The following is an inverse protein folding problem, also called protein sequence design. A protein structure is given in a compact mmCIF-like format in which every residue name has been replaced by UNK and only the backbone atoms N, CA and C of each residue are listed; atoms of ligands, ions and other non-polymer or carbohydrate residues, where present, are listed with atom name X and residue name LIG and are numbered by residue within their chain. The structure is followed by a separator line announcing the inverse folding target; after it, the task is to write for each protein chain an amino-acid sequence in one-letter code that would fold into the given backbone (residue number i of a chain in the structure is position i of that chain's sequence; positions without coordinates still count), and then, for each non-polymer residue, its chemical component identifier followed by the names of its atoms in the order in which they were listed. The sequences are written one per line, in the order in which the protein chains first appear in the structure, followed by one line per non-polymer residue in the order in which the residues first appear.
data_IF_276647033153
#
_entry.id   IF_276647033153
#
_cell.length_a   1.000
_cell.length_b   1.000
_cell.length_c   1.000
_cell.angle_alpha   90.00
_cell.angle_beta   90.00
_cell.angle_gamma   90.00
#
_symmetry.space_group_name_H-M   'P 1'
#
loop_
_entity.id
_entity.type
_entity.pdbx_description
1 polymer ?
#
# COMPACT_ATOMS: atom_id res chain seq x y z
N UNK A 1 -2.82 12.70 -23.95
CA UNK A 1 -2.55 11.26 -23.55
C UNK A 1 -2.77 11.49 -21.59
N UNK A 2 -3.68 10.05 -21.45
CA UNK A 2 -4.15 9.86 -20.11
C UNK A 2 -3.15 9.82 -19.21
N UNK A 3 -2.96 10.73 -18.16
CA UNK A 3 -1.93 10.29 -16.98
C UNK A 3 -2.65 9.53 -15.62
N UNK A 4 -2.03 8.93 -15.26
CA UNK A 4 -2.59 7.79 -14.37
C UNK A 4 -1.43 7.79 -13.30
N UNK A 5 -1.45 8.07 -11.79
CA UNK A 5 -0.71 7.87 -11.05
C UNK A 5 -1.42 7.00 -9.87
N UNK A 6 -0.76 5.39 -9.23
CA UNK A 6 -0.84 5.40 -8.28
C UNK A 6 -0.10 5.64 -7.23
N UNK A 7 -0.73 5.22 -5.66
CA UNK A 7 -0.48 6.16 -4.46
C UNK A 7 -0.61 4.91 -3.63
N UNK A 8 -0.09 4.13 -2.57
CA UNK A 8 -0.58 3.08 -1.82
C UNK A 8 -0.30 3.77 -0.34
N UNK A 9 0.21 4.60 -0.15
CA UNK A 9 0.49 5.39 1.23
C UNK A 9 -1.10 5.67 2.21
N UNK A 10 -1.13 4.64 2.97
CA UNK A 10 -2.15 4.22 4.14
C UNK A 10 -3.14 3.67 3.53
N UNK A 11 -3.84 3.99 1.95
CA UNK A 11 -4.69 3.39 1.16
C UNK A 11 -4.49 3.29 -0.52
N UNK A 12 -4.90 2.47 -1.72
CA UNK A 12 -4.88 2.88 -2.48
C UNK A 12 -5.55 4.18 -2.96
N UNK A 13 -5.18 4.42 -3.80
CA UNK A 13 -5.44 6.17 -4.47
C UNK A 13 -4.93 6.36 -5.79
N UNK A 14 -5.93 6.52 -6.88
CA UNK A 14 -5.58 6.20 -8.31
C UNK A 14 -6.22 7.44 -8.44
N UNK A 15 -4.91 8.48 -9.03
CA UNK A 15 -5.41 9.48 -9.83
C UNK A 15 -5.20 10.12 -11.13
N UNK A 16 -6.26 10.10 -11.49
CA UNK A 16 -6.66 10.25 -13.00
C UNK A 16 -6.54 11.82 -13.65
N UNK A 17 -5.76 12.33 -14.64
CA UNK A 17 -6.20 13.30 -15.46
C UNK A 17 -6.05 12.84 -17.15
N UNK A 18 -7.14 12.91 -17.69
CA UNK A 18 -7.40 12.09 -18.83
C UNK A 18 -8.97 13.00 -19.53
N UNK A 19 -8.58 13.03 -21.14
CA UNK A 19 -9.46 13.64 -21.84
C UNK A 19 -10.42 13.24 -22.07
N UNK A 20 -10.71 11.74 -21.69
CA UNK A 20 -11.70 10.81 -21.70
C UNK A 20 -11.95 10.12 -20.46
N UNK A 21 -13.12 9.85 -20.15
CA UNK A 21 -13.43 9.04 -19.12
C UNK A 21 -13.18 7.74 -18.98
N UNK A 22 -12.20 7.28 -17.81
CA UNK A 22 -12.13 5.97 -17.73
C UNK A 22 -12.78 5.86 -16.64
N UNK A 23 -12.72 4.15 -16.67
CA UNK A 23 -13.42 3.45 -15.68
C UNK A 23 -12.39 2.98 -14.48
N UNK A 24 -12.11 3.45 -13.77
CA UNK A 24 -10.68 2.83 -12.34
C UNK A 24 -12.05 1.76 -11.63
N UNK A 25 -11.24 0.68 -11.49
CA UNK A 25 -11.59 -0.27 -10.06
C UNK A 25 -10.02 -0.52 -9.50
N UNK A 26 -10.67 -0.83 -8.17
CA UNK A 26 -9.52 -1.12 -7.15
C UNK A 26 -10.73 -1.87 -6.51
N UNK A 27 -10.07 -3.59 -6.24
CA UNK A 27 -10.92 -4.40 -5.85
C UNK A 27 -9.57 -5.54 -4.91
N UNK A 28 -10.50 -5.66 -4.16
CA UNK A 28 -9.75 -7.65 -3.54
C UNK A 28 -10.10 -8.59 -4.54
N UNK A 29 -9.02 -9.85 -4.61
CA UNK A 29 -9.16 -10.95 -5.27
C UNK A 29 -10.45 -11.64 -4.91
N UNK A 30 -10.86 -11.33 -3.72
CA UNK A 30 -12.38 -12.01 -3.40
C UNK A 30 -13.38 -11.15 -3.58
N UNK A 31 -13.01 -10.01 -4.10
CA UNK A 31 -14.22 -9.25 -4.64
C UNK A 31 -15.46 -8.44 -3.52
N UNK A 32 -14.83 -9.00 -2.11
CA UNK A 32 -15.80 -8.00 -0.84
C UNK A 32 -15.27 -6.72 -0.64
N UNK A 33 -14.00 -5.81 -0.88
CA UNK A 33 -13.80 -4.96 -0.75
C UNK A 33 -13.44 -4.52 -2.17
N UNK A 34 -14.19 -3.62 -2.75
CA UNK A 34 -14.45 -2.52 -4.02
C UNK A 34 -14.61 -1.85 -4.40
N UNK A 35 -14.35 -0.60 -5.31
CA UNK A 35 -15.00 0.98 -5.60
C UNK A 35 -14.32 0.20 -7.20
N UNK A 36 -15.64 0.97 -7.68
CA UNK A 36 -15.71 1.28 -9.41
C UNK A 36 -16.03 2.55 -9.71
N UNK A 37 -15.51 3.32 -10.34
CA UNK A 37 -15.96 4.60 -10.82
C UNK A 37 -15.44 5.40 -12.28
N UNK A 38 -16.33 6.14 -12.49
CA UNK A 38 -15.77 6.11 -14.35
C UNK A 38 -15.50 7.83 -13.79
N UNK A 39 -14.33 8.34 -14.22
CA UNK A 39 -13.76 9.40 -13.79
C UNK A 39 -13.09 10.09 -15.38
N UNK A 40 -13.53 11.27 -15.35
CA UNK A 40 -12.02 12.25 -16.59
C UNK A 40 -10.81 12.68 -15.65
N UNK A 41 -11.35 13.39 -14.39
CA UNK A 41 -10.35 13.96 -14.00
C UNK A 41 -9.96 13.76 -12.51
N UNK A 42 -9.70 13.48 -11.70
CA UNK A 42 -9.75 13.70 -10.12
C UNK A 42 -9.37 11.92 -9.65
N UNK A 43 -9.68 11.77 -8.46
CA UNK A 43 -8.98 10.73 -7.41
C UNK A 43 -10.03 9.75 -7.06
N UNK A 44 -9.84 8.57 -7.37
CA UNK A 44 -10.63 7.13 -6.98
C UNK A 44 -10.06 6.65 -5.80
N UNK A 45 -10.86 6.38 -4.60
CA UNK A 45 -9.94 5.93 -3.00
C UNK A 45 -10.79 4.67 -2.45
N UNK A 46 -10.00 3.74 -2.39
CA UNK A 46 -10.60 3.23 -1.12
C UNK A 46 -10.43 2.90 0.16
N UNK A 47 -10.82 4.31 0.89
CA UNK A 47 -10.31 4.29 2.33
C UNK A 47 -10.07 2.88 3.13
N UNK A 48 -9.04 2.57 3.24
CA UNK A 48 -9.06 0.73 3.98
C UNK A 48 -7.72 0.45 4.53
N UNK A 49 -7.04 1.32 5.43
CA UNK A 49 -5.74 1.12 5.85
C UNK A 49 -5.10 0.52 6.56
N UNK A 50 -5.71 -0.80 6.10
CA UNK A 50 -5.08 -1.81 6.50
C UNK A 50 -4.42 -3.17 4.99
N UNK A 51 -3.65 -3.66 5.07
CA UNK A 51 -2.71 -4.38 3.85
C UNK A 51 -3.58 -5.47 3.72
N UNK A 52 -3.97 -5.04 1.72
CA UNK A 52 -4.25 -6.33 1.20
C UNK A 52 -3.78 -6.26 -0.41
N UNK A 53 -3.72 -7.22 -0.85
CA UNK A 53 -3.09 -7.31 -1.98
C UNK A 53 -4.49 -6.99 -3.24
N UNK A 54 -4.46 -5.38 -3.38
CA UNK A 54 -5.18 -5.03 -4.20
C UNK A 54 -4.75 -5.29 -5.60
N UNK A 55 -5.60 -5.29 -6.14
CA UNK A 55 -6.14 -5.23 -8.07
C UNK A 55 -6.53 -3.66 -8.10
N UNK A 56 -5.78 -3.45 -9.03
CA UNK A 56 -6.41 -1.89 -9.49
C UNK A 56 -6.62 -1.54 -11.10
N UNK A 57 -7.40 -1.32 -11.53
CA UNK A 57 -7.53 -1.45 -13.27
C UNK A 57 -8.15 -0.21 -13.42
N UNK A 58 -7.66 0.55 -14.74
CA UNK A 58 -8.50 1.42 -15.59
C UNK A 58 -9.15 0.94 -16.89
N UNK A 59 -9.69 1.38 -17.53
CA UNK A 59 -10.23 1.14 -18.46
C UNK A 59 -11.19 2.33 -19.16
N UNK A 60 -10.63 2.33 -20.83
CA UNK A 60 -10.87 3.11 -21.93
C UNK A 60 -11.97 2.61 -22.60
N UNK A 61 -13.62 2.43 -22.46
CA UNK A 61 -14.47 1.26 -22.94
C UNK A 61 -14.06 0.03 -22.55
N UNK A 62 -13.26 -1.12 -23.52
CA UNK A 62 -13.25 -2.32 -23.20
C UNK A 62 -11.86 -2.18 -23.40
N UNK A 63 -11.25 -1.27 -23.43
CA UNK A 63 -9.52 -1.28 -23.40
C UNK A 63 -9.35 -0.89 -21.94
N UNK A 64 -8.34 -1.70 -21.87
CA UNK A 64 -7.53 -1.78 -20.25
C UNK A 64 -5.75 -1.01 -20.77
N UNK A 65 -6.12 0.18 -19.84
CA UNK A 65 -5.33 1.45 -20.38
C UNK A 65 -4.42 1.51 -18.97
N UNK A 66 -4.63 0.75 -17.84
CA UNK A 66 -3.79 0.41 -16.54
C UNK A 66 -4.24 -0.48 -16.00
N UNK A 67 -2.83 -1.45 -15.47
CA UNK A 67 -2.95 -2.55 -14.80
C UNK A 67 -2.04 -2.65 -13.73
N UNK A 68 -2.75 -2.77 -11.90
CA UNK A 68 -1.94 -3.21 -11.35
C UNK A 68 -1.83 -4.29 -10.39
N UNK A 69 -0.75 -5.20 -10.21
CA UNK A 69 -1.08 -5.87 -9.23
C UNK A 69 0.26 -5.96 -7.87
N UNK A 70 -0.47 -6.51 -6.96
CA UNK A 70 0.23 -5.82 -5.56
C UNK A 70 1.49 -6.73 -5.08
N UNK A 71 2.55 -6.57 -5.81
CA UNK A 71 3.68 -6.69 -5.33
C UNK A 71 4.41 -6.10 -4.53
N UNK A 72 5.03 -6.31 -3.97
CA UNK A 72 6.08 -5.89 -2.23
C UNK A 72 7.37 -6.36 -3.31
N UNK A 73 7.67 -7.42 -3.84
CA UNK A 73 9.12 -8.18 -3.67
C UNK A 73 10.18 -6.92 -4.01
N UNK A 74 11.35 -6.89 -2.74
CA UNK A 74 12.42 -5.96 -3.11
C UNK A 74 11.70 -4.38 -3.13
N UNK A 75 10.71 -4.14 -2.90
CA UNK A 75 9.85 -3.01 -2.81
C UNK A 75 9.82 -2.12 -1.11
N UNK A 76 10.44 -1.11 -0.65
CA UNK A 76 10.29 -0.18 0.22
C UNK A 76 9.01 -0.27 0.84
N UNK A 77 8.87 -0.46 1.89
CA UNK A 77 7.82 -0.55 2.44
C UNK A 77 8.13 0.29 3.89
N UNK A 78 7.66 1.51 3.92
CA UNK A 78 7.41 1.95 5.45
C UNK A 78 6.47 2.21 6.07
N UNK A 79 6.96 1.86 7.57
CA UNK A 79 5.96 1.50 8.98
C UNK A 79 6.07 2.75 9.87
N UNK A 80 5.05 3.22 10.34
CA UNK A 80 4.89 4.55 11.12
C UNK A 80 4.26 3.89 12.34
N UNK A 81 4.86 3.98 13.51
CA UNK A 81 4.10 4.28 15.07
C UNK A 81 3.96 5.34 15.28
N UNK A 82 2.65 5.80 15.38
CA UNK A 82 2.01 7.45 15.88
C UNK A 82 1.84 7.69 16.82
N UNK A 83 1.72 6.90 17.70
CA UNK A 83 1.85 6.57 19.19
C UNK A 83 1.35 5.20 19.78
N UNK A 84 2.28 4.88 20.34
CA UNK A 84 2.49 3.02 20.91
C UNK A 84 2.59 2.61 22.10
N UNK A 85 2.18 2.38 23.32
CA UNK A 85 2.24 1.83 24.65
C UNK A 85 3.48 0.74 24.60
N UNK A 86 4.32 1.11 25.10
CA UNK A 86 5.83 0.16 25.62
C UNK A 86 5.47 -1.16 24.77
N UNK A 87 4.38 -1.64 25.68
CA UNK A 87 3.55 -2.99 25.63
C UNK A 87 3.50 -3.50 23.61
N UNK A 88 2.87 -2.59 23.00
CA UNK A 88 2.43 -2.59 21.66
C UNK A 88 4.05 -2.63 20.67
N UNK A 89 4.77 -1.99 21.46
CA UNK A 89 5.78 -1.54 20.52
C UNK A 89 7.25 -2.51 20.10
N UNK A 90 6.85 -3.65 21.61
CA UNK A 90 7.56 -4.68 21.74
C UNK A 90 6.93 -5.62 20.70
N UNK A 91 5.13 -5.71 20.76
CA UNK A 91 5.10 -6.94 20.26
C UNK A 91 5.44 -7.21 18.78
N UNK A 92 4.69 -5.62 17.80
CA UNK A 92 4.57 -5.19 16.46
C UNK A 92 5.69 -5.71 15.48
N UNK A 93 7.25 -5.49 16.11
CA UNK A 93 8.53 -5.86 15.50
C UNK A 93 8.46 -7.46 15.13
N UNK A 94 7.79 -8.35 15.83
CA UNK A 94 7.76 -9.68 15.40
C UNK A 94 6.82 -9.95 14.15
N UNK A 95 5.89 -9.26 14.12
CA UNK A 95 4.36 -9.30 12.87
C UNK A 95 5.32 -8.46 11.79
N UNK A 96 5.90 -7.33 11.61
CA UNK A 96 7.05 -6.85 10.58
C UNK A 96 7.84 -7.52 10.17
N UNK A 97 8.69 -8.51 10.95
CA UNK A 97 9.40 -9.57 10.20
C UNK A 97 8.65 -10.59 9.73
N UNK A 98 7.52 -10.89 10.15
CA UNK A 98 6.62 -12.08 9.32
C UNK A 98 6.21 -11.21 8.28
N UNK A 99 5.64 -10.15 8.27
CA UNK A 99 5.43 -9.59 6.81
C UNK A 99 6.53 -9.46 6.06
N UNK A 100 7.61 -9.21 5.94
CA UNK A 100 8.90 -8.64 5.66
C UNK A 100 9.47 -10.45 5.08
N UNK A 101 9.29 -11.08 5.72
CA UNK A 101 9.36 -12.66 5.04
C UNK A 101 8.19 -13.06 4.34
N UNK A 102 7.20 -12.69 4.56
CA UNK A 102 6.26 -13.22 3.83
C UNK A 102 6.08 -12.38 1.84
N UNK A 103 6.02 -11.39 2.22
CA UNK A 103 6.48 -10.40 1.43
C UNK A 103 7.66 -10.08 0.21
N UNK A 104 8.77 -10.62 0.53
CA UNK A 104 10.37 -10.43 0.22
C UNK A 104 10.70 -8.40 0.23
N UNK A 105 10.06 -7.92 1.08
CA UNK A 105 10.25 -6.43 0.87
C UNK A 105 11.61 -6.07 1.82
N UNK A 106 12.02 -5.00 1.73
CA UNK A 106 12.26 -4.03 2.67
C UNK A 106 11.59 -3.29 3.37
N UNK A 107 11.60 -3.31 4.59
CA UNK A 107 11.30 -2.85 5.77
C UNK A 107 12.13 -1.88 6.57
N UNK A 108 10.78 -0.11 6.83
CA UNK A 108 11.86 0.54 7.17
C UNK A 108 10.60 1.03 8.36
N UNK A 109 11.14 1.06 9.73
CA UNK A 109 10.13 1.57 10.38
C UNK A 109 10.62 2.41 11.03
N UNK A 110 9.94 3.76 11.34
CA UNK A 110 10.10 4.74 12.95
C UNK A 110 9.42 3.96 13.65
N UNK A 111 9.82 3.93 14.75
CA UNK A 111 8.87 3.61 16.01
C UNK A 111 9.97 4.41 17.27
N UNK A 112 9.55 4.57 18.13
CA UNK A 112 10.38 5.68 19.59
C UNK A 112 11.47 5.41 20.18
N UNK A 113 11.51 3.79 20.34
CA UNK A 113 12.78 3.43 20.93
C UNK A 113 13.27 2.14 20.03
N UNK A 114 14.00 2.68 18.78
CA UNK A 114 14.79 1.68 18.01
C UNK A 114 15.54 1.04 18.53
N UNK A 115 16.35 1.51 19.54
CA UNK A 115 17.58 0.85 19.99
C UNK A 115 17.36 -0.37 20.99
N UNK A 116 15.80 -0.74 21.11
CA UNK A 116 15.08 -1.88 21.84
C UNK A 116 15.28 -2.95 20.93
N UNK A 117 15.41 -2.71 19.31
CA UNK A 117 14.78 -3.80 18.20
C UNK A 117 15.99 -3.84 17.36
N UNK A 118 17.01 -2.61 17.03
CA UNK A 118 17.57 -3.15 15.73
C UNK A 118 18.69 -4.15 16.39
N UNK A 119 18.74 -4.92 17.52
CA UNK A 119 20.02 -5.95 17.60
C UNK A 119 19.07 -7.61 17.61
N UNK A 120 18.15 -7.14 17.50
CA UNK A 120 17.27 -8.52 17.55
C UNK A 120 16.36 -8.76 16.12
N UNK A 121 16.29 -7.88 15.40
CA UNK A 121 15.79 -7.57 14.37
C UNK A 121 16.34 -7.21 12.66
N UNK A 122 18.04 -7.99 12.72
CA UNK A 122 18.52 -6.37 11.59
C UNK A 122 18.47 -6.81 10.62
N UNK A 123 17.29 -7.59 9.76
CA UNK A 123 16.72 -7.53 8.51
C UNK A 123 15.37 -6.08 8.43
N UNK A 124 15.37 -5.36 9.27
CA UNK A 124 14.52 -4.44 9.52
C UNK A 124 15.30 -2.90 9.88
N UNK A 125 15.30 -1.85 8.93
CA UNK A 125 15.80 -0.73 8.96
C UNK A 125 15.04 0.46 9.79
N UNK A 126 15.62 0.01 11.09
CA UNK A 126 14.24 0.90 12.29
C UNK A 126 15.12 2.45 11.92
N UNK A 127 14.03 3.79 12.28
CA UNK A 127 14.71 4.89 11.83
C UNK A 127 14.02 5.82 12.90
N UNK A 128 15.56 7.07 13.33
CA UNK A 128 15.05 7.45 14.77
C UNK A 128 13.93 9.03 14.06
#
# INVERSE_FOLDING_TARGET
MASIELNLIDYPKVKVDSEKELLVKIREESGEYYIEQKIKKGTVSLNMPVVREWIIEAFNGDKKVFNYQYKLEGQIVFIRFVNTALGDAIVWPEYIEKFRKKYKCKVYVKVRYPELFEKSYPNITFLK
#
